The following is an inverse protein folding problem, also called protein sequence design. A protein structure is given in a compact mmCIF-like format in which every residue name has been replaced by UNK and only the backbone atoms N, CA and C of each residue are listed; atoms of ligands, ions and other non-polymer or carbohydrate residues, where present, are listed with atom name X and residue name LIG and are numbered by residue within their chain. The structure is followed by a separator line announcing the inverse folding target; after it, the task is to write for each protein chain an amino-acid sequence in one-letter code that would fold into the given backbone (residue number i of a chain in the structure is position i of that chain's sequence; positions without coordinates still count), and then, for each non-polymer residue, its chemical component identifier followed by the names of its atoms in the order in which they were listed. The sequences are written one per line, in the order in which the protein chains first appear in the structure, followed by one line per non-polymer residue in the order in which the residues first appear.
data_IF_745891556758
#
_entry.id   IF_745891556758
#
_cell.length_a   1.000
_cell.length_b   1.000
_cell.length_c   1.000
_cell.angle_alpha   90.00
_cell.angle_beta   90.00
_cell.angle_gamma   90.00
#
_symmetry.space_group_name_H-M   'P 1'
#
loop_
_entity.id
_entity.type
_entity.pdbx_description
1 polymer ?
#
# COMPACT_ATOMS: atom_id res chain seq x y z
N UNK A 1 33.38 17.72 -0.27
CA UNK A 1 33.09 16.59 1.21
C UNK A 1 31.95 16.36 0.69
N UNK A 2 31.92 15.16 0.60
CA UNK A 2 30.43 13.83 0.00
C UNK A 2 29.82 14.20 1.36
N UNK A 3 28.53 14.49 1.49
CA UNK A 3 27.18 14.04 2.04
C UNK A 3 26.75 12.95 1.63
N UNK A 4 26.84 12.12 2.70
CA UNK A 4 26.34 10.52 2.96
C UNK A 4 24.55 10.92 3.50
N UNK A 5 23.64 11.04 2.92
CA UNK A 5 22.64 10.96 3.53
C UNK A 5 22.34 9.56 4.12
N UNK A 6 22.40 9.35 5.41
CA UNK A 6 22.24 7.94 6.13
C UNK A 6 21.23 7.12 5.47
N UNK A 7 21.73 6.07 4.63
CA UNK A 7 20.11 4.76 4.04
C UNK A 7 19.68 4.23 5.30
N UNK A 8 18.25 4.46 5.09
CA UNK A 8 17.60 3.59 6.60
C UNK A 8 18.30 1.91 7.14
N UNK A 9 18.11 1.75 8.07
CA UNK A 9 19.08 0.51 8.27
C UNK A 9 18.20 -0.82 7.66
N UNK A 10 18.84 -1.68 7.07
CA UNK A 10 18.09 -2.76 6.35
C UNK A 10 17.23 -3.58 7.08
N UNK A 11 16.26 -3.83 7.26
CA UNK A 11 15.59 -5.26 8.13
C UNK A 11 16.61 -6.29 8.67
N UNK A 12 16.87 -6.37 9.77
CA UNK A 12 17.25 -7.84 10.22
C UNK A 12 17.10 -8.82 9.47
N UNK A 13 18.47 -10.22 9.53
CA UNK A 13 17.63 -11.36 9.07
C UNK A 13 16.96 -11.93 9.57
N UNK A 14 16.75 -11.72 10.77
CA UNK A 14 15.22 -12.65 11.57
C UNK A 14 13.72 -11.09 10.97
N UNK A 15 13.80 -10.20 10.96
CA UNK A 15 12.63 -9.65 10.55
C UNK A 15 12.58 -10.22 8.93
N UNK A 16 13.60 -10.35 8.55
CA UNK A 16 13.13 -11.19 7.12
C UNK A 16 12.32 -12.22 6.35
N UNK A 17 12.96 -13.31 7.43
CA UNK A 17 12.86 -14.18 7.82
C UNK A 17 11.41 -14.40 8.50
N UNK A 18 11.01 -13.69 9.43
CA UNK A 18 9.75 -13.31 10.08
C UNK A 18 8.45 -12.85 9.25
N UNK A 19 8.97 -12.01 8.67
CA UNK A 19 8.18 -11.79 6.94
C UNK A 19 8.31 -12.50 6.26
N UNK A 20 8.80 -13.15 5.61
CA UNK A 20 8.74 -14.58 4.64
C UNK A 20 7.90 -15.52 5.24
N UNK A 21 8.53 -15.69 6.41
CA UNK A 21 6.84 -16.74 7.10
C UNK A 21 5.81 -16.14 7.15
N UNK A 22 5.56 -15.13 7.73
CA UNK A 22 3.81 -14.26 7.63
C UNK A 22 3.68 -14.44 6.19
N UNK A 23 4.18 -14.20 5.55
CA UNK A 23 3.54 -14.54 3.57
C UNK A 23 3.45 -16.27 3.42
N UNK A 24 4.17 -16.70 3.67
CA UNK A 24 4.01 -18.57 3.39
C UNK A 24 2.24 -18.94 4.15
N UNK A 25 2.65 -18.50 5.42
CA UNK A 25 1.08 -18.87 6.03
C UNK A 25 -0.09 -17.80 4.99
N UNK A 26 0.10 -16.72 4.51
CA UNK A 26 -1.00 -15.66 4.04
C UNK A 26 -1.78 -16.46 2.97
N UNK A 27 -0.21 -16.71 2.05
CA UNK A 27 -0.33 -17.94 1.15
C UNK A 27 -1.52 -19.16 1.30
N UNK A 28 -1.35 -19.96 2.15
CA UNK A 28 -1.78 -20.89 2.60
C UNK A 28 -3.21 -20.87 2.97
N UNK A 29 -3.15 -19.53 4.00
CA UNK A 29 -4.47 -19.13 4.11
C UNK A 29 -5.60 -18.91 3.09
N UNK A 30 -4.99 -17.88 1.96
CA UNK A 30 -5.52 -17.60 0.67
C UNK A 30 -6.46 -19.13 0.00
N UNK A 31 -5.45 -19.51 -0.03
CA UNK A 31 -5.52 -20.70 -1.11
C UNK A 31 -6.99 -21.86 -0.50
N UNK A 32 -6.91 -22.17 1.10
CA UNK A 32 -7.68 -22.67 1.97
C UNK A 32 -9.33 -21.67 2.00
N UNK A 33 -8.87 -20.43 1.90
CA UNK A 33 -10.20 -19.85 1.77
C UNK A 33 -11.01 -19.96 0.38
N UNK A 34 -10.05 -19.42 -0.71
CA UNK A 34 -10.72 -19.89 -2.29
C UNK A 34 -11.31 -21.15 -2.23
N UNK A 35 -10.49 -22.69 -1.70
CA UNK A 35 -10.95 -23.57 -2.26
C UNK A 35 -12.49 -23.99 -1.31
N UNK A 36 -12.04 -23.75 -0.14
CA UNK A 36 -12.99 -24.24 0.79
C UNK A 36 -14.15 -23.16 1.48
N UNK A 37 -13.74 -21.92 1.40
CA UNK A 37 -14.39 -20.93 2.11
C UNK A 37 -14.33 -20.51 3.56
N UNK A 38 -14.26 -19.30 3.68
CA UNK A 38 -13.90 -19.19 5.47
C UNK A 38 -14.02 -20.18 6.10
N UNK A 39 -15.57 -20.28 6.30
CA UNK A 39 -16.07 -21.23 7.73
C UNK A 39 -15.83 -22.52 7.34
N UNK A 40 -15.33 -23.11 6.61
CA UNK A 40 -14.76 -24.63 6.53
C UNK A 40 -13.28 -24.63 6.95
N UNK A 41 -12.44 -23.54 6.97
CA UNK A 41 -11.11 -23.60 6.77
C UNK A 41 -10.95 -23.08 8.48
N UNK A 42 -9.81 -24.24 9.17
CA UNK A 42 -9.33 -23.57 10.53
C UNK A 42 -8.32 -23.16 10.24
N UNK A 43 -7.80 -22.67 11.55
CA UNK A 43 -6.40 -21.99 11.79
C UNK A 43 -5.51 -23.42 11.81
N UNK A 44 -5.60 -24.29 12.02
CA UNK A 44 -5.12 -25.54 12.06
C UNK A 44 -4.71 -25.87 10.93
N UNK A 45 -5.38 -26.11 9.83
CA UNK A 45 -5.75 -26.06 8.35
C UNK A 45 -4.38 -25.71 7.87
N UNK A 46 -4.40 -24.45 8.20
CA UNK A 46 -3.58 -23.29 7.74
C UNK A 46 -2.18 -23.56 8.22
N UNK A 47 -2.16 -23.80 9.45
CA UNK A 47 -0.33 -24.02 9.99
C UNK A 47 0.08 -25.36 9.11
N UNK A 48 -1.02 -26.25 9.16
CA UNK A 48 -0.30 -27.55 8.39
C UNK A 48 -0.29 -27.37 6.90
N UNK A 49 -1.00 -26.58 6.05
CA UNK A 49 -0.31 -26.07 4.79
C UNK A 49 0.85 -25.41 4.63
N UNK A 50 1.18 -24.33 5.76
CA UNK A 50 2.00 -23.68 5.62
C UNK A 50 3.26 -24.39 6.39
N UNK A 51 3.18 -25.76 6.79
CA UNK A 51 4.22 -26.47 6.76
C UNK A 51 4.36 -26.24 8.36
N UNK A 52 3.84 -25.81 9.30
CA UNK A 52 4.27 -25.36 10.67
C UNK A 52 3.21 -25.54 11.53
N UNK A 53 3.88 -25.90 13.26
CA UNK A 53 2.85 -26.52 14.27
C UNK A 53 1.71 -25.11 14.73
N UNK A 54 0.49 -25.59 14.63
CA UNK A 54 -0.57 -24.82 15.15
C UNK A 54 -0.43 -23.84 15.94
N UNK A 55 0.72 -24.25 16.70
CA UNK A 55 1.43 -23.18 17.85
C UNK A 55 1.89 -22.23 17.07
N UNK A 56 2.76 -22.32 16.43
CA UNK A 56 3.74 -21.43 15.87
C UNK A 56 2.95 -20.33 14.95
N UNK A 57 1.53 -20.90 14.30
CA UNK A 57 0.32 -20.04 14.11
C UNK A 57 -0.21 -19.13 14.22
N UNK A 58 -0.33 -19.56 15.78
CA UNK A 58 -1.10 -18.42 16.64
C UNK A 58 0.16 -17.02 17.50
N UNK A 59 1.35 -17.75 16.78
CA UNK A 59 2.24 -16.82 17.78
C UNK A 59 2.61 -15.58 16.25
N UNK A 60 1.87 -15.77 15.13
CA UNK A 60 2.40 -14.64 14.21
C UNK A 60 0.82 -14.26 13.96
N UNK A 61 -0.46 -14.77 14.34
CA UNK A 61 -1.70 -14.15 14.04
C UNK A 61 -2.31 -14.84 14.71
N UNK A 62 -3.21 -13.77 15.23
CA UNK A 62 -4.70 -14.10 16.57
C UNK A 62 -5.28 -14.89 15.85
N UNK A 63 -5.91 -14.35 14.86
CA UNK A 63 -7.22 -15.00 14.04
C UNK A 63 -7.09 -15.80 12.82
N UNK A 64 -7.76 -16.50 11.85
CA UNK A 64 -7.49 -17.00 10.61
C UNK A 64 -7.79 -16.01 9.91
N UNK A 65 -8.39 -15.14 9.58
CA UNK A 65 -8.79 -13.85 9.12
C UNK A 65 -7.52 -13.19 9.39
N UNK A 66 -6.92 -12.67 10.08
CA UNK A 66 -5.83 -12.05 9.61
C UNK A 66 -4.58 -12.90 9.12
N UNK A 67 -4.82 -13.63 9.15
CA UNK A 67 -3.73 -14.28 8.07
C UNK A 67 -3.47 -14.19 6.60
N UNK A 68 -4.23 -13.65 6.23
CA UNK A 68 -4.35 -12.85 4.96
C UNK A 68 -3.81 -11.23 4.51
N UNK A 69 -3.61 -10.57 5.96
CA UNK A 69 -3.29 -9.15 5.86
C UNK A 69 -2.25 -9.38 5.03
N UNK A 70 -1.29 -10.10 5.55
CA UNK A 70 0.05 -9.73 4.52
C UNK A 70 0.18 -9.81 3.07
N UNK A 71 -1.00 -10.45 2.59
CA UNK A 71 -1.28 -10.57 1.03
C UNK A 71 -1.58 -8.93 0.80
N UNK A 72 -3.41 -8.51 1.47
CA UNK A 72 -3.54 -7.08 0.83
C UNK A 72 -2.14 -5.96 1.14
N UNK A 73 -1.49 -6.26 2.52
CA UNK A 73 -0.10 -5.66 2.87
C UNK A 73 0.33 -5.05 1.50
N UNK A 74 1.16 -6.14 0.96
CA UNK A 74 1.47 -6.19 0.05
C UNK A 74 1.39 -5.52 -1.90
N UNK A 75 -0.01 -5.46 -1.17
CA UNK A 75 -0.40 -5.06 -2.96
C UNK A 75 -0.69 -3.59 -2.44
N UNK A 76 -0.78 -3.37 -1.63
CA UNK A 76 -0.76 -1.51 -0.66
C UNK A 76 0.48 -0.63 -0.76
N UNK A 77 1.35 -1.84 -0.41
CA UNK A 77 2.61 -1.21 -0.09
C UNK A 77 3.54 -1.47 -1.67
N UNK A 78 2.82 -1.78 -2.95
CA UNK A 78 3.61 -1.61 -4.06
C UNK A 78 2.91 -0.81 -4.78
N UNK A 79 1.75 -0.25 -4.29
CA UNK A 79 1.13 1.08 -4.88
C UNK A 79 1.83 1.97 -4.55
N UNK A 80 2.09 2.07 -3.30
CA UNK A 80 2.20 3.24 -2.26
C UNK A 80 3.99 3.63 -2.56
N UNK A 81 4.84 2.68 -3.00
CA UNK A 81 6.04 2.49 -3.74
C UNK A 81 6.31 3.27 -4.90
N UNK A 82 5.60 3.18 -5.96
CA UNK A 82 5.10 2.99 -7.17
C UNK A 82 5.43 4.77 -7.69
N UNK A 83 3.92 5.26 -6.19
CA UNK A 83 3.88 6.67 -5.56
C UNK A 83 5.41 7.26 -5.34
N UNK A 84 6.07 7.04 -4.34
CA UNK A 84 6.96 7.19 -4.17
C UNK A 84 8.53 7.09 -5.13
N UNK A 85 7.93 6.18 -5.95
CA UNK A 85 9.42 6.15 -7.05
C UNK A 85 9.18 6.98 -8.34
N UNK A 86 8.42 7.58 -8.74
CA UNK A 86 7.94 8.63 -9.35
C UNK A 86 8.40 9.79 -9.54
N UNK A 87 9.01 10.00 -10.76
CA UNK A 87 10.23 11.29 -10.49
C UNK A 87 9.52 12.25 -9.76
N UNK A 88 10.59 13.29 -9.22
CA UNK A 88 10.45 13.99 -8.41
C UNK A 88 9.64 15.37 -8.90
N UNK A 89 9.71 15.31 -10.60
CA UNK A 89 8.79 16.88 -10.61
C UNK A 89 7.49 16.28 -11.04
N UNK A 90 7.37 15.22 -10.81
CA UNK A 90 5.77 14.78 -11.07
C UNK A 90 4.75 15.20 -10.08
N UNK A 91 3.57 15.90 -10.84
CA UNK A 91 2.88 16.38 -9.88
C UNK A 91 2.26 15.49 -8.85
N UNK A 92 1.66 15.45 -7.92
CA UNK A 92 0.86 14.57 -6.97
C UNK A 92 -0.19 13.39 -7.76
N UNK A 93 -1.07 13.99 -8.36
CA UNK A 93 -1.97 13.02 -8.98
C UNK A 93 -1.59 12.43 -10.16
N UNK A 94 -1.10 12.82 -11.34
CA UNK A 94 0.12 11.57 -12.30
C UNK A 94 0.84 10.99 -11.48
N UNK A 95 1.22 11.25 -10.01
CA UNK A 95 1.99 10.10 -9.08
C UNK A 95 1.24 9.39 -8.62
N UNK A 96 0.36 9.26 -8.37
CA UNK A 96 -0.93 8.31 -7.95
C UNK A 96 -1.71 7.68 -9.41
N UNK A 97 -1.61 8.27 -10.71
CA UNK A 97 -2.08 7.40 -11.70
C UNK A 97 -1.09 6.76 -12.18
N UNK A 98 0.32 6.94 -12.37
CA UNK A 98 1.33 6.26 -12.69
C UNK A 98 1.85 4.88 -11.30
N UNK A 99 1.41 5.02 -10.33
CA UNK A 99 1.45 4.05 -9.38
C UNK A 99 -0.33 3.01 -9.79
N UNK A 100 -1.38 3.41 -9.95
CA UNK A 100 -2.38 2.27 -10.02
C UNK A 100 -1.83 2.01 -11.76
N UNK A 101 -1.24 2.56 -12.77
CA UNK A 101 -0.68 1.72 -13.62
C UNK A 101 0.05 0.90 -13.32
N UNK A 102 1.14 1.09 -12.53
CA UNK A 102 2.08 0.16 -11.87
C UNK A 102 2.09 -1.21 -11.24
N UNK A 103 0.92 -0.44 -10.36
CA UNK A 103 0.35 -2.19 -9.51
C UNK A 103 -0.70 -2.52 -10.04
N UNK A 104 -1.62 -2.11 -10.77
CA UNK A 104 -2.96 -2.92 -10.88
C UNK A 104 -3.24 -3.37 -12.37
N UNK A 105 -2.09 -3.13 -13.13
CA UNK A 105 -2.20 -3.47 -14.64
C UNK A 105 -1.33 -5.51 -14.58
N UNK A 106 -2.39 -6.43 -14.91
CA UNK A 106 -2.04 -7.73 -14.80
C UNK A 106 -0.46 -7.76 -15.51
N UNK A 107 0.47 -8.52 -14.54
CA UNK A 107 1.84 -8.92 -15.60
C UNK A 107 2.78 -8.01 -14.87
N UNK A 108 2.11 -6.56 -14.59
CA UNK A 108 3.30 -5.42 -14.12
C UNK A 108 3.10 -5.57 -12.50
N UNK A 109 2.53 -5.06 -11.92
CA UNK A 109 2.14 -5.19 -10.21
C UNK A 109 2.20 -6.97 -9.86
N UNK A 110 0.97 -7.47 -10.11
CA UNK A 110 0.32 -8.64 -9.83
C UNK A 110 0.27 -9.89 -11.17
N UNK A 111 0.75 -10.47 -10.76
CA UNK A 111 0.69 -11.99 -11.81
C UNK A 111 -0.95 -11.75 -12.57
N UNK A 112 -1.12 -12.17 -13.69
CA UNK A 112 -2.03 -12.77 -13.95
C UNK A 112 -3.54 -13.40 -13.76
N UNK A 113 -2.56 -14.63 -13.22
CA UNK A 113 -3.40 -15.94 -12.18
C UNK A 113 -3.67 -15.16 -10.50
N UNK A 114 -3.04 -14.47 -10.11
CA UNK A 114 -3.03 -13.73 -9.04
C UNK A 114 -4.24 -13.09 -8.75
N UNK A 115 -4.96 -12.77 -9.82
CA UNK A 115 -6.16 -11.35 -10.00
C UNK A 115 -7.10 -12.04 -9.91
N UNK A 116 -7.63 -13.40 -9.86
CA UNK A 116 -8.25 -14.11 -9.48
C UNK A 116 -8.49 -14.22 -7.87
N UNK A 117 -7.55 -14.40 -7.23
CA UNK A 117 -7.73 -14.54 -5.85
C UNK A 117 -7.84 -13.30 -5.00
N UNK A 118 -7.03 -12.36 -5.32
CA UNK A 118 -7.41 -11.04 -5.10
C UNK A 118 -9.27 -10.85 -5.31
N UNK A 119 -9.85 -11.02 -6.26
CA UNK A 119 -11.64 -10.62 -6.28
C UNK A 119 -11.98 -11.82 -5.47
N UNK A 120 -11.30 -12.85 -5.13
CA UNK A 120 -12.18 -13.51 -3.97
C UNK A 120 -12.02 -13.49 -2.82
N UNK A 121 -10.76 -13.01 -2.84
CA UNK A 121 -10.58 -12.33 -1.19
C UNK A 121 -11.24 -10.84 -0.75
N UNK A 122 -11.10 -10.03 -2.19
CA UNK A 122 -11.84 -8.89 -1.60
C UNK A 122 -13.30 -9.41 -1.57
N UNK A 123 -14.11 -9.92 -2.36
CA UNK A 123 -15.22 -10.59 -2.11
C UNK A 123 -15.67 -10.93 -0.42
N UNK A 124 -14.49 -11.74 0.18
CA UNK A 124 -14.64 -12.60 1.11
C UNK A 124 -15.21 -11.31 2.07
N UNK A 125 -14.10 -10.71 1.83
CA UNK A 125 -13.96 -9.33 3.07
C UNK A 125 -15.74 -8.75 2.52
N UNK A 126 -15.77 -8.40 1.88
CA UNK A 126 -17.17 -7.47 1.77
C UNK A 126 -18.45 -8.74 2.57
N UNK A 127 -18.38 -9.89 2.13
CA UNK A 127 -19.36 -10.51 2.63
C UNK A 127 -18.87 -11.41 4.21
N UNK A 128 -18.15 -10.72 4.65
CA UNK A 128 -17.67 -11.30 6.49
C UNK A 128 -17.13 -9.75 7.10
N UNK A 129 -17.52 -10.35 8.05
CA UNK A 129 -17.36 -8.61 8.84
C UNK A 129 -15.54 -8.19 9.83
N UNK A 130 -15.53 -9.94 9.73
CA UNK A 130 -13.90 -10.07 10.30
C UNK A 130 -12.98 -9.73 9.43
N UNK A 131 -13.19 -10.37 8.03
CA UNK A 131 -12.02 -10.13 7.09
C UNK A 131 -12.49 -8.56 6.35
N UNK A 132 -13.65 -7.95 6.65
CA UNK A 132 -13.92 -6.52 6.30
C UNK A 132 -12.84 -6.05 7.26
N UNK A 133 -13.01 -5.88 8.31
CA UNK A 133 -12.23 -4.92 9.52
C UNK A 133 -10.65 -5.68 9.08
N UNK A 134 -10.25 -6.72 8.73
CA UNK A 134 -9.20 -6.85 8.53
C UNK A 134 -8.40 -6.33 7.15
N UNK A 135 -9.34 -6.28 5.93
CA UNK A 135 -9.36 -5.12 4.80
C UNK A 135 -8.91 -3.57 5.39
N UNK A 136 -9.95 -3.46 5.70
CA UNK A 136 -9.93 -2.07 6.61
C UNK A 136 -8.91 -1.11 7.24
N UNK A 137 -8.15 -2.78 8.00
CA UNK A 137 -7.14 -1.83 8.83
C UNK A 137 -5.90 -2.07 7.94
N UNK A 138 -5.77 -2.45 6.81
CA UNK A 138 -4.97 -2.99 6.21
C UNK A 138 -4.81 -1.64 5.07
N UNK A 139 -5.84 -1.06 4.68
CA UNK A 139 -6.12 0.06 3.72
C UNK A 139 -5.71 1.68 4.89
N UNK A 140 -6.10 1.25 6.15
CA UNK A 140 -5.93 2.44 6.66
C UNK A 140 -4.34 2.79 7.13
N UNK A 141 -3.67 1.38 7.50
CA UNK A 141 -2.12 1.53 7.13
C UNK A 141 -1.42 1.79 6.19
N UNK A 142 -2.00 1.22 4.54
CA UNK A 142 -1.40 2.07 3.74
C UNK A 142 -1.71 3.25 3.46
N UNK A 143 -2.57 4.23 3.91
CA UNK A 143 -3.17 5.35 3.96
C UNK A 143 -2.07 6.51 4.86
N UNK A 144 -1.67 5.65 6.04
CA UNK A 144 -0.60 6.72 6.70
C UNK A 144 0.52 6.52 5.92
N UNK A 145 0.87 5.63 4.97
CA UNK A 145 2.36 5.59 4.39
C UNK A 145 2.74 6.42 2.67
N UNK A 146 1.34 6.43 2.57
CA UNK A 146 0.82 7.13 1.36
C UNK A 146 1.19 8.55 2.00
N UNK A 147 0.87 9.00 2.65
CA UNK A 147 0.19 10.29 3.62
C UNK A 147 2.08 10.65 3.86
N UNK A 148 3.11 9.89 4.29
CA UNK A 148 4.28 9.97 4.54
C UNK A 148 4.74 10.25 3.17
N UNK A 149 4.84 9.45 1.82
CA UNK A 149 5.35 9.37 0.84
C UNK A 149 4.45 10.82 0.12
N UNK A 150 3.76 11.02 0.01
CA UNK A 150 3.29 12.64 -0.31
C UNK A 150 3.90 14.12 0.44
N UNK A 151 4.47 13.49 1.36
CA UNK A 151 4.94 14.96 2.53
C UNK A 151 6.47 14.63 2.16
N UNK A 152 6.97 13.89 1.56
CA UNK A 152 8.02 13.38 1.03
C UNK A 152 8.69 13.57 -0.02
N UNK A 153 7.76 14.24 -1.50
CA UNK A 153 7.24 14.80 -2.48
C UNK A 153 7.07 16.26 -2.55
N UNK A 154 6.00 16.54 -1.48
CA UNK A 154 6.13 18.06 -1.56
C UNK A 154 7.53 18.63 -1.19
N UNK A 155 8.16 18.28 -0.13
CA UNK A 155 9.45 19.04 0.25
C UNK A 155 10.50 18.35 -1.11
N UNK A 156 10.53 17.06 -1.44
CA UNK A 156 12.06 17.23 -2.22
C UNK A 156 10.97 18.23 -3.65
N UNK A 157 9.98 18.23 -4.32
CA UNK A 157 9.61 19.34 -5.24
C UNK A 157 9.76 20.58 -4.37
N UNK A 158 9.35 20.97 -3.80
CA UNK A 158 10.19 22.35 -2.87
C UNK A 158 11.10 22.53 -2.65
N UNK A 159 12.60 21.49 -2.86
CA UNK A 159 13.86 22.11 -2.64
C UNK A 159 14.37 22.04 -4.29
N UNK A 160 13.92 21.65 -5.34
CA UNK A 160 13.62 21.38 -6.90
C UNK A 160 13.75 23.48 -7.48
N UNK A 161 12.49 23.81 -6.68
CA UNK A 161 12.00 24.82 -7.41
C UNK A 161 12.33 26.16 -6.69
N UNK A 162 13.85 26.17 -6.17
CA UNK A 162 14.52 27.13 -5.59
C UNK A 162 15.99 27.35 -6.68
N UNK A 163 16.06 27.94 -7.54
CA UNK A 163 16.77 28.53 -8.15
C UNK A 163 17.45 29.58 -7.57
N UNK A 164 18.51 29.90 -6.79
CA UNK A 164 19.44 30.63 -6.38
C UNK A 164 18.54 31.71 -5.48
N UNK A 165 18.44 31.23 -3.76
CA UNK A 165 19.00 32.45 -2.58
C UNK A 165 20.44 32.37 -2.15
N UNK A 166 21.09 33.30 -3.63
CA UNK A 166 22.56 33.39 -2.92
C UNK A 166 22.11 34.82 -2.02
N UNK A 167 21.62 34.05 -0.48
CA UNK A 167 21.12 35.35 0.54
C UNK A 167 22.62 34.94 1.32
N UNK A 168 22.88 36.31 1.39
CA UNK A 168 24.05 36.58 2.64
C UNK A 168 23.77 35.90 4.02
N UNK A 169 24.07 34.89 4.90
CA UNK A 169 23.51 34.70 6.24
C UNK A 169 24.81 35.02 6.88
N UNK A 170 23.98 36.24 7.98
CA UNK A 170 24.88 36.96 8.92
C UNK A 170 23.99 36.14 10.09
N UNK A 171 25.39 35.52 10.24
CA UNK A 171 25.46 34.62 12.00
C UNK A 171 23.67 34.38 13.16
N UNK A 172 23.76 33.20 13.61
CA UNK A 172 22.92 32.70 14.28
C UNK A 172 22.10 31.31 14.36
N UNK A 173 22.95 30.09 14.73
CA UNK A 173 22.15 29.28 15.16
C UNK A 173 21.29 28.40 14.67
N UNK A 174 21.30 27.78 13.56
CA UNK A 174 20.83 26.50 13.06
C UNK A 174 21.24 25.26 13.28
N UNK A 175 21.16 25.17 14.25
CA UNK A 175 21.94 23.06 14.94
C UNK A 175 20.45 22.27 14.93
N UNK A 176 19.56 22.63 14.28
CA UNK A 176 18.03 22.57 15.00
C UNK A 176 17.27 21.92 13.82
N UNK A 177 17.82 21.95 12.12
CA UNK A 177 17.26 21.20 11.09
C UNK A 177 17.39 19.87 10.47
N UNK A 178 18.57 19.47 11.44
CA UNK A 178 19.07 17.77 10.57
C UNK A 178 17.89 16.88 11.76
N UNK A 179 17.06 16.91 12.54
CA UNK A 179 15.83 16.27 12.94
C UNK A 179 14.24 16.13 12.59
N UNK A 180 13.77 16.84 12.17
CA UNK A 180 12.39 16.84 11.63
C UNK A 180 11.98 15.88 10.97
N UNK A 181 11.48 15.00 11.75
CA UNK A 181 10.30 14.22 11.12
C UNK A 181 9.50 14.73 9.83
N UNK A 182 9.24 14.70 8.83
CA UNK A 182 8.57 15.55 8.27
C UNK A 182 6.86 15.45 8.49
N UNK A 183 6.26 16.40 9.17
CA UNK A 183 5.29 16.46 9.97
C UNK A 183 4.13 16.50 8.62
N UNK A 184 3.89 15.24 8.65
CA UNK A 184 2.03 15.28 7.53
C UNK A 184 1.35 16.02 8.16
N UNK A 185 1.33 17.28 6.74
CA UNK A 185 0.11 18.51 7.34
C UNK A 185 -1.24 17.34 7.43
N UNK A 186 -2.43 18.34 7.95
CA UNK A 186 -3.99 17.95 7.71
C UNK A 186 -4.13 17.78 6.26
N UNK A 187 -3.81 18.71 5.42
CA UNK A 187 -3.96 18.92 4.19
C UNK A 187 -3.82 17.39 2.93
N UNK A 188 -2.34 17.47 3.45
CA UNK A 188 -1.60 15.87 2.77
C UNK A 188 -2.09 14.75 3.65
N UNK A 189 -2.69 14.25 4.67
CA UNK A 189 -3.51 13.48 5.73
C UNK A 189 -4.73 13.32 4.87
N UNK A 190 -5.32 14.41 4.45
CA UNK A 190 -6.79 14.29 3.73
C UNK A 190 -6.49 13.64 2.02
N UNK A 191 -5.78 14.42 1.74
CA UNK A 191 -5.38 13.81 -0.01
C UNK A 191 -5.03 12.54 0.17
N UNK A 192 -4.05 12.12 1.06
CA UNK A 192 -3.56 10.63 1.05
C UNK A 192 -5.44 9.86 1.43
N UNK A 193 -5.96 9.99 2.35
CA UNK A 193 -7.45 9.42 2.89
C UNK A 193 -8.25 9.86 1.06
N UNK A 194 -8.08 10.55 0.03
CA UNK A 194 -9.18 10.68 -0.83
C UNK A 194 -8.29 9.79 -1.57
N UNK A 195 -7.31 10.20 -2.15
CA UNK A 195 -6.10 9.26 -3.04
C UNK A 195 -6.48 7.37 -2.76
N UNK A 196 -6.62 7.09 -1.68
CA UNK A 196 -6.72 5.75 -0.86
C UNK A 196 -8.35 5.30 -1.41
N UNK A 197 -8.89 5.87 -0.57
CA UNK A 197 -10.98 6.19 -1.51
C UNK A 197 -10.75 5.44 -2.84
N UNK A 198 -10.29 6.74 -3.36
CA UNK A 198 -10.55 6.29 -5.16
C UNK A 198 -9.98 4.84 -5.15
N UNK A 199 -8.81 4.27 -4.95
CA UNK A 199 -8.29 3.25 -5.43
C UNK A 199 -9.39 2.38 -4.62
N UNK A 200 -9.46 2.59 -3.73
CA UNK A 200 -9.57 1.14 -2.75
C UNK A 200 -11.65 0.88 -3.00
N UNK A 201 -12.16 2.12 -3.47
CA UNK A 201 -13.28 1.93 -3.89
C UNK A 201 -13.62 1.13 -5.67
N UNK A 202 -12.59 1.50 -6.36
CA UNK A 202 -12.68 1.17 -7.49
C UNK A 202 -12.66 -0.84 -7.81
N UNK A 203 -11.25 -1.36 -6.59
CA UNK A 203 -10.78 -2.65 -6.34
C UNK A 203 -12.61 -3.11 -5.57
N UNK A 204 -13.49 -2.58 -5.05
CA UNK A 204 -14.13 -3.13 -4.16
C UNK A 204 -15.24 -3.39 -5.33
N UNK A 205 -15.30 -2.34 -6.35
CA UNK A 205 -16.35 -2.25 -7.02
C UNK A 205 -16.03 -3.13 -8.13
N UNK A 206 -15.12 -3.01 -8.89
CA UNK A 206 -14.27 -4.80 -9.38
C UNK A 206 -14.10 -5.53 -9.69
N UNK A 207 -14.06 -5.91 -7.50
CA UNK A 207 -14.21 -7.37 -6.77
C UNK A 207 -16.21 -8.24 -7.16
N UNK A 208 -17.14 -6.95 -6.90
CA UNK A 208 -18.36 -6.98 -6.66
C UNK A 208 -18.70 -7.71 -8.02
N UNK A 209 -18.51 -7.08 -9.28
CA UNK A 209 -18.80 -7.13 -10.47
C UNK A 209 -18.12 -9.16 -11.06
N UNK A 210 -18.46 -9.07 -12.25
CA UNK A 210 -17.63 -10.27 -12.94
C UNK A 210 -16.98 -9.61 -13.85
N UNK A 211 -16.53 -8.22 -14.34
CA UNK A 211 -15.69 -7.69 -15.04
C UNK A 211 -14.11 -8.07 -15.19
N UNK A 212 -13.65 -8.07 -16.39
CA UNK A 212 -12.26 -8.52 -16.65
C UNK A 212 -11.23 -8.13 -16.09
N UNK A 213 -10.34 -8.20 -15.93
CA UNK A 213 -8.87 -7.88 -15.25
C UNK A 213 -8.13 -6.56 -15.79
N UNK A 214 -8.61 -6.37 -17.38
CA UNK A 214 -7.79 -5.95 -18.42
C UNK A 214 -9.11 -5.03 -18.96
N UNK A 215 -8.93 -4.10 -19.94
CA UNK A 215 -9.97 -3.17 -20.26
C UNK A 215 -10.96 -2.31 -19.31
N UNK A 216 -11.52 -1.58 -19.93
CA UNK A 216 -12.07 -0.25 -19.37
C UNK A 216 -13.16 -0.59 -18.06
N UNK A 217 -13.84 -1.75 -17.52
CA UNK A 217 -14.20 -2.19 -16.36
C UNK A 217 -12.98 -2.83 -15.36
N UNK A 218 -11.78 -3.09 -15.97
CA UNK A 218 -10.69 -3.51 -15.41
C UNK A 218 -10.41 -2.72 -13.98
N UNK A 219 -9.53 -3.04 -12.94
CA UNK A 219 -9.32 -2.41 -11.64
C UNK A 219 -8.71 -1.25 -12.01
N UNK A 220 -7.67 -1.42 -12.52
CA UNK A 220 -6.79 -0.13 -12.93
C UNK A 220 -7.39 0.96 -13.83
N UNK A 221 -7.97 1.04 -14.66
CA UNK A 221 -9.43 1.84 -15.23
C UNK A 221 -10.17 2.18 -14.24
N UNK A 222 -10.45 1.46 -13.29
CA UNK A 222 -11.35 2.05 -12.54
C UNK A 222 -11.10 3.03 -11.84
N UNK A 223 -9.83 2.80 -11.18
CA UNK A 223 -9.30 3.43 -10.55
C UNK A 223 -8.74 4.97 -10.70
N UNK A 224 -8.10 4.84 -12.38
CA UNK A 224 -7.72 6.05 -12.80
C UNK A 224 -9.25 7.30 -13.35
N UNK A 225 -10.00 6.58 -13.54
CA UNK A 225 -11.29 7.29 -13.60
C UNK A 225 -11.59 7.58 -12.27
N UNK A 226 -11.51 6.76 -11.53
CA UNK A 226 -11.79 7.74 -9.79
C UNK A 226 -10.69 8.73 -9.62
N UNK A 227 -9.62 8.74 -9.86
CA UNK A 227 -8.69 9.21 -9.57
C UNK A 227 -8.54 10.49 -10.38
N UNK A 228 -8.82 10.16 -11.82
CA UNK A 228 -9.64 11.85 -12.79
C UNK A 228 -10.71 12.36 -12.18
N UNK A 229 -11.67 12.01 -12.10
CA UNK A 229 -12.23 12.71 -11.13
C UNK A 229 -12.41 13.67 -9.90
N UNK A 230 -11.40 13.57 -9.59
CA UNK A 230 -10.39 14.78 -8.78
C UNK A 230 -9.63 15.00 -8.62
N UNK A 231 -9.36 15.89 -10.44
CA UNK A 231 -8.57 16.31 -11.12
C UNK A 231 -8.01 17.89 -10.35
N UNK A 232 -9.44 18.62 -9.97
CA UNK A 232 -9.54 19.66 -9.51
C UNK A 232 -9.28 20.00 -8.47
N UNK A 233 -9.55 18.55 -7.27
CA UNK A 233 -8.85 18.23 -6.13
C UNK A 233 -7.55 18.76 -5.75
N UNK A 234 -7.39 19.65 -4.29
CA UNK A 234 -6.21 20.39 -3.70
C UNK A 234 -5.20 19.69 -3.54
N UNK A 235 -4.07 18.71 -4.04
CA UNK A 235 -3.68 17.58 -3.72
C UNK A 235 -1.94 18.29 -3.04
N UNK A 236 -2.00 19.34 -2.71
CA UNK A 236 -1.07 19.58 -1.59
C UNK A 236 -1.02 21.28 -1.79
N UNK A 237 -0.13 21.81 -0.90
CA UNK A 237 -0.10 23.40 -0.63
C UNK A 237 0.54 24.03 -1.97
#
# INVERSE_FOLDING_TARGET
MSSTTPTPPSPSLTERRKAETRMEIARAAAQLFVRHGLRATRAEDIAQAAGIAPRTFYRYFATKEEAVAPLYAAGAQRWVEAVRAAPAGTGVLPALEQGVRHTLTPGVGVSASSWEWVRTLLRLAEATPSLRRVWAEVCQASERLLGEVLAERVTRAGTLGTPGATGVSWGGDNVAAAGQSLAITPELRFAAAVASAAVRAALEAWAAGDGPVEGPDGPAELALRNLAALRDFPWGP
#
